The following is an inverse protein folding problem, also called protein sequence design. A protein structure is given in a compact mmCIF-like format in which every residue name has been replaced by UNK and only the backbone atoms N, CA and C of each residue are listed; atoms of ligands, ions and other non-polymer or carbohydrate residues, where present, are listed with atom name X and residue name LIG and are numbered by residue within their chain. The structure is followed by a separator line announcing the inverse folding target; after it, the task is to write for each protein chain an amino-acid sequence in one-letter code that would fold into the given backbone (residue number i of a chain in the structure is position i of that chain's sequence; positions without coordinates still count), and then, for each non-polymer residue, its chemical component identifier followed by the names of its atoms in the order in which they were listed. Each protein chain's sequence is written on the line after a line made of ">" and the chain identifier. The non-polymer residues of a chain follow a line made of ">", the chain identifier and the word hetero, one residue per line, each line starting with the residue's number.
data_IF_164291536333
#
_entry.id   IF_164291536333
#
_cell.length_a   1.000
_cell.length_b   1.000
_cell.length_c   1.000
_cell.angle_alpha   90.00
_cell.angle_beta   90.00
_cell.angle_gamma   90.00
#
_symmetry.space_group_name_H-M   'P 1'
#
loop_
_entity.id
_entity.type
_entity.pdbx_description
1 polymer ?
#
# COMPACT_ATOMS: atom_id res chain seq x y z
N UNK A 1 -4.29 37.29 17.53
CA UNK A 1 -3.08 36.46 17.05
C UNK A 1 -2.89 35.07 16.99
N UNK A 2 -3.39 34.89 15.77
CA UNK A 2 -3.42 33.15 15.59
C UNK A 2 -2.35 32.98 14.90
N UNK A 3 -1.54 32.03 14.75
CA UNK A 3 -0.59 31.31 14.54
C UNK A 3 -0.24 29.79 15.05
N UNK A 4 -1.09 28.89 14.60
CA UNK A 4 -1.18 27.34 15.13
C UNK A 4 0.44 26.92 14.70
N UNK A 5 1.19 26.61 15.40
CA UNK A 5 2.69 25.66 14.85
C UNK A 5 2.08 24.25 14.71
N UNK A 6 1.54 23.79 13.83
CA UNK A 6 1.29 22.45 13.31
C UNK A 6 2.82 21.77 13.78
N UNK A 7 3.10 20.60 14.34
CA UNK A 7 4.52 20.40 14.69
C UNK A 7 4.67 19.65 13.57
N UNK A 8 5.75 19.43 12.44
CA UNK A 8 5.76 18.62 11.30
C UNK A 8 6.07 17.51 12.02
N UNK A 9 5.23 15.84 11.68
CA UNK A 9 5.85 14.91 12.14
C UNK A 9 6.97 14.20 11.75
N UNK A 10 8.35 14.19 12.17
CA UNK A 10 9.32 14.07 11.49
C UNK A 10 9.64 12.63 11.51
N UNK A 11 8.92 11.99 10.93
CA UNK A 11 8.41 10.34 10.59
C UNK A 11 10.33 9.84 10.30
N UNK A 12 11.07 9.81 10.94
CA UNK A 12 12.61 9.11 10.80
C UNK A 12 12.51 8.43 10.06
N UNK A 13 12.52 8.11 8.30
CA UNK A 13 13.08 7.24 7.88
C UNK A 13 13.44 6.95 8.06
N UNK A 14 13.09 5.14 9.01
CA UNK A 14 14.17 4.05 9.32
C UNK A 14 14.46 3.35 7.70
N UNK A 15 15.47 3.01 7.85
CA UNK A 15 16.09 2.40 6.82
C UNK A 15 15.18 1.48 6.03
N UNK A 16 14.95 1.61 4.57
CA UNK A 16 13.57 1.07 3.72
C UNK A 16 14.32 -0.30 3.67
N UNK A 17 14.13 -1.23 4.66
CA UNK A 17 13.64 -2.64 4.83
C UNK A 17 12.68 -3.26 3.90
N UNK A 18 12.24 -4.31 3.21
CA UNK A 18 11.49 -5.35 2.35
C UNK A 18 10.11 -5.00 2.96
N UNK A 19 9.30 -4.43 1.88
CA UNK A 19 8.07 -4.13 2.44
C UNK A 19 6.90 -5.98 2.05
N UNK A 20 6.33 -5.75 3.27
CA UNK A 20 5.56 -7.15 3.28
C UNK A 20 4.30 -7.03 3.19
N UNK A 21 3.15 -7.77 2.26
CA UNK A 21 1.63 -7.65 2.69
C UNK A 21 1.19 -8.41 3.88
N UNK A 22 0.33 -7.93 4.29
CA UNK A 22 -0.61 -8.94 5.60
C UNK A 22 -0.58 -10.32 4.58
N UNK A 23 -0.89 -10.87 3.45
CA UNK A 23 -1.25 -11.42 2.43
C UNK A 23 0.16 -12.76 2.86
N UNK A 24 1.43 -12.37 3.03
CA UNK A 24 2.72 -12.74 2.84
C UNK A 24 2.70 -13.37 3.80
N UNK A 25 2.68 -12.27 5.15
CA UNK A 25 3.00 -12.44 6.18
C UNK A 25 2.17 -13.71 6.61
N UNK A 26 0.97 -13.34 6.37
CA UNK A 26 -0.19 -14.65 6.89
C UNK A 26 -0.12 -16.02 6.58
N UNK A 27 1.35 -16.23 5.71
CA UNK A 27 1.34 -17.98 4.85
C UNK A 27 2.55 -18.38 5.56
N UNK A 28 2.86 -17.44 6.66
CA UNK A 28 4.31 -17.84 7.54
C UNK A 28 3.58 -18.10 8.41
N UNK A 29 2.90 -19.06 9.01
CA UNK A 29 1.99 -19.64 10.49
C UNK A 29 2.62 -20.87 11.04
N UNK A 30 3.92 -21.53 10.78
CA UNK A 30 4.39 -22.74 10.75
C UNK A 30 5.21 -22.50 12.13
N UNK A 31 5.97 -23.69 12.24
CA UNK A 31 6.96 -24.01 13.15
C UNK A 31 8.27 -23.66 12.03
N UNK A 32 8.32 -23.69 11.03
CA UNK A 32 9.63 -23.79 10.04
C UNK A 32 9.76 -22.39 9.90
N UNK A 33 8.79 -21.37 9.55
CA UNK A 33 8.61 -20.29 9.23
C UNK A 33 7.28 -19.27 9.95
N UNK A 34 7.71 -18.91 10.70
CA UNK A 34 6.90 -17.52 11.62
C UNK A 34 7.36 -16.65 11.82
N UNK A 35 6.33 -16.00 11.05
CA UNK A 35 6.50 -14.35 11.52
C UNK A 35 5.32 -13.89 11.78
N UNK A 36 6.02 -12.89 12.79
CA UNK A 36 4.85 -12.01 13.19
C UNK A 36 4.85 -10.35 13.12
N UNK A 37 3.97 -9.33 13.19
CA UNK A 37 3.78 -8.54 13.01
C UNK A 37 3.66 -7.78 14.73
N UNK A 38 4.62 -6.62 14.31
CA UNK A 38 4.33 -5.76 15.96
C UNK A 38 4.14 -4.37 15.71
N UNK A 39 3.43 -3.70 15.49
CA UNK A 39 3.90 -2.15 15.27
C UNK A 39 4.09 -2.02 13.87
N UNK A 40 3.36 -2.43 13.12
CA UNK A 40 3.56 -2.41 11.66
C UNK A 40 5.02 -2.98 10.85
N UNK A 41 6.05 -3.36 11.83
CA UNK A 41 7.10 -4.16 11.80
C UNK A 41 6.94 -5.90 11.45
N UNK A 42 7.56 -6.36 10.74
CA UNK A 42 7.33 -8.22 10.26
C UNK A 42 8.73 -8.20 11.01
N UNK A 43 8.69 -9.62 11.76
CA UNK A 43 9.57 -9.91 13.01
C UNK A 43 9.41 -11.58 12.09
N UNK A 44 10.53 -12.36 11.67
CA UNK A 44 11.05 -13.50 11.90
C UNK A 44 11.74 -14.39 13.05
N UNK A 45 10.43 -14.74 13.75
CA UNK A 45 10.48 -15.11 15.39
C UNK A 45 10.63 -17.13 14.92
N UNK A 46 11.10 -17.77 14.00
CA UNK A 46 11.27 -18.80 13.53
C UNK A 46 12.38 -19.56 14.64
N UNK A 47 13.37 -18.94 15.10
CA UNK A 47 14.64 -18.99 15.95
C UNK A 47 14.33 -19.06 17.46
N UNK A 48 13.48 -17.84 17.60
CA UNK A 48 13.20 -18.13 18.64
C UNK A 48 12.05 -18.59 19.41
N UNK A 49 11.38 -19.40 18.56
CA UNK A 49 9.98 -20.40 19.18
C UNK A 49 10.78 -21.27 20.62
N UNK A 50 11.74 -21.52 20.73
CA UNK A 50 12.25 -22.60 21.33
C UNK A 50 12.77 -22.23 22.39
N UNK A 51 13.32 -20.41 22.58
CA UNK A 51 13.84 -19.63 23.01
C UNK A 51 13.15 -18.89 23.84
N UNK A 52 11.71 -18.63 23.72
CA UNK A 52 10.47 -17.56 23.90
C UNK A 52 10.14 -18.10 25.72
N UNK A 53 10.07 -17.43 26.40
CA UNK A 53 10.33 -17.18 27.96
C UNK A 53 8.49 -18.07 27.94
N UNK A 54 7.55 -17.17 27.40
CA UNK A 54 6.31 -17.41 27.08
C UNK A 54 6.23 -19.10 26.84
N UNK A 55 6.75 -19.66 26.19
CA UNK A 55 6.42 -20.99 25.45
C UNK A 55 6.31 -20.73 23.74
N UNK A 56 6.40 -22.18 23.25
CA UNK A 56 6.65 -21.38 21.52
C UNK A 56 4.90 -21.24 21.18
N UNK A 57 4.27 -22.13 21.62
CA UNK A 57 2.71 -22.35 21.40
C UNK A 57 1.98 -21.07 21.05
N UNK A 58 2.30 -19.76 22.24
CA UNK A 58 1.70 -18.36 22.03
C UNK A 58 2.61 -18.05 20.43
N UNK A 59 3.76 -18.09 20.16
CA UNK A 59 4.48 -17.31 19.39
C UNK A 59 3.36 -18.00 18.05
N UNK A 60 3.07 -19.24 17.49
CA UNK A 60 2.72 -19.88 16.42
C UNK A 60 1.04 -19.74 16.34
N UNK A 61 0.40 -19.10 17.50
CA UNK A 61 -0.99 -19.13 17.78
C UNK A 61 -1.29 -17.52 16.89
N UNK A 62 -0.02 -17.05 17.29
CA UNK A 62 -0.33 -15.21 16.46
C UNK A 62 0.82 -15.61 15.57
N UNK A 63 1.25 -16.42 15.17
CA UNK A 63 2.22 -16.51 13.69
C UNK A 63 1.14 -15.90 12.18
N UNK A 64 1.63 -15.64 11.46
CA UNK A 64 1.10 -14.36 10.56
C UNK A 64 -0.04 -13.45 10.80
N UNK A 65 0.07 -13.00 11.98
CA UNK A 65 -0.87 -12.60 12.15
C UNK A 65 -0.16 -11.04 12.93
N UNK A 66 -1.05 -10.13 13.33
CA UNK A 66 -0.56 -8.64 13.90
C UNK A 66 -1.14 -8.77 15.13
N UNK A 67 0.18 -9.05 15.84
CA UNK A 67 0.75 -9.69 17.22
C UNK A 67 0.74 -8.41 18.38
N UNK A 68 0.68 -7.05 17.85
CA UNK A 68 0.88 -6.07 18.76
C UNK A 68 0.06 -5.98 19.75
N UNK A 69 -1.59 -6.07 19.84
CA UNK A 69 -2.36 -6.39 21.05
C UNK A 69 -1.13 -7.40 21.88
N UNK A 70 -1.69 -8.57 21.77
CA UNK A 70 -0.88 -9.45 22.89
C UNK A 70 0.14 -9.23 22.84
N UNK A 71 1.40 -8.41 22.58
CA UNK A 71 2.56 -8.02 22.56
C UNK A 71 2.57 -7.21 24.06
N UNK A 72 1.73 -6.03 23.71
CA UNK A 72 1.84 -5.02 24.74
C UNK A 72 0.95 -5.14 25.89
N UNK A 73 -0.54 -6.17 26.31
CA UNK A 73 -1.22 -6.71 26.91
C UNK A 73 0.32 -7.39 27.37
N UNK A 74 0.91 -7.98 27.69
CA UNK A 74 1.83 -9.04 28.12
C UNK A 74 2.77 -8.10 28.63
N UNK A 75 2.97 -7.01 27.87
CA UNK A 75 3.70 -6.15 28.75
C UNK A 75 5.21 -6.35 29.12
N UNK A 76 5.90 -7.09 27.84
CA UNK A 76 6.85 -7.32 27.39
C UNK A 76 7.97 -6.40 28.19
N UNK A 77 9.09 -6.34 28.65
CA UNK A 77 10.34 -5.30 29.00
C UNK A 77 10.68 -4.14 27.76
N UNK A 78 11.69 -4.03 28.48
CA UNK A 78 12.59 -2.53 27.57
C UNK A 78 13.72 -3.34 26.77
N UNK A 79 14.45 -4.44 27.44
CA UNK A 79 14.79 -5.96 26.89
C UNK A 79 14.57 -6.39 26.12
N UNK A 80 13.36 -7.31 26.41
CA UNK A 80 13.07 -8.18 25.34
C UNK A 80 12.58 -7.27 24.13
N UNK A 81 12.27 -5.93 24.26
CA UNK A 81 11.80 -4.64 23.15
C UNK A 81 13.39 -4.66 22.29
N UNK A 82 13.70 -5.13 22.84
CA UNK A 82 15.41 -4.77 22.05
C UNK A 82 15.58 -6.08 21.92
N UNK A 83 15.95 -6.90 22.20
CA UNK A 83 15.43 -8.42 21.31
C UNK A 83 14.99 -8.44 20.71
N UNK A 84 13.93 -8.00 20.25
CA UNK A 84 13.01 -8.67 19.45
C UNK A 84 13.11 -7.64 18.11
N UNK A 85 14.35 -6.52 17.63
CA UNK A 85 14.99 -5.88 16.88
C UNK A 85 15.40 -6.85 16.02
N UNK A 86 16.51 -7.88 17.17
CA UNK A 86 17.39 -9.06 16.18
C UNK A 86 16.77 -9.81 14.92
N UNK A 87 15.28 -9.77 15.18
CA UNK A 87 14.50 -10.88 14.25
C UNK A 87 13.47 -10.05 13.35
N UNK A 88 13.92 -8.76 13.18
CA UNK A 88 13.47 -7.69 12.48
C UNK A 88 13.72 -8.17 10.97
N UNK A 89 12.39 -7.99 10.20
CA UNK A 89 13.06 -8.86 8.64
C UNK A 89 12.31 -7.11 7.65
N UNK A 90 11.54 -6.46 8.41
CA UNK A 90 11.16 -5.52 7.26
C UNK A 90 9.73 -4.67 7.81
N UNK A 91 8.95 -3.88 7.21
CA UNK A 91 7.85 -3.10 7.13
C UNK A 91 6.75 -4.31 6.58
N UNK A 92 5.24 -3.95 7.14
CA UNK A 92 4.23 -4.45 6.50
C UNK A 92 3.20 -3.33 5.54
N UNK A 93 3.02 -3.37 4.28
CA UNK A 93 2.64 -2.32 3.66
C UNK A 93 1.38 -1.68 4.15
N UNK A 94 1.42 -0.44 4.79
CA UNK A 94 0.33 -0.03 5.66
C UNK A 94 -0.76 0.53 4.39
N UNK A 95 -1.29 -0.16 4.88
CA UNK A 95 -3.06 -0.46 4.59
C UNK A 95 -2.81 1.25 4.74
N UNK A 96 -3.21 1.86 3.76
CA UNK A 96 -3.37 3.13 3.25
C UNK A 96 -4.65 3.30 3.99
N UNK A 97 -5.38 4.42 4.61
CA UNK A 97 -6.70 4.10 5.12
C UNK A 97 -7.40 5.24 3.65
N UNK A 98 -8.26 3.83 2.84
CA UNK A 98 -9.35 4.18 1.88
C UNK A 98 -9.95 5.55 1.31
N UNK A 99 -9.17 6.68 1.99
CA UNK A 99 -9.17 8.28 1.43
C UNK A 99 -8.84 8.39 -0.02
N UNK A 100 -7.84 7.36 -0.27
CA UNK A 100 -7.39 7.94 -1.84
C UNK A 100 -7.73 6.44 -2.78
N UNK A 101 -8.61 5.94 -2.79
CA UNK A 101 -8.88 4.90 -3.10
C UNK A 101 -10.36 4.59 -4.26
N UNK A 102 -10.80 5.77 -4.50
CA UNK A 102 -12.47 5.75 -5.01
C UNK A 102 -12.15 7.63 -5.88
N UNK A 103 -11.21 8.02 -6.41
CA UNK A 103 -11.53 8.12 -7.42
C UNK A 103 -9.90 8.00 -8.58
N UNK A 104 -10.49 7.33 -9.74
CA UNK A 104 -9.45 6.86 -10.80
C UNK A 104 -9.37 5.16 -11.00
N UNK A 105 -10.27 4.35 -10.67
CA UNK A 105 -10.53 3.28 -11.34
C UNK A 105 -11.75 3.02 -11.82
N UNK A 106 -11.72 4.05 -12.98
CA UNK A 106 -12.75 4.17 -13.95
C UNK A 106 -11.90 4.65 -15.09
N UNK A 107 -11.84 3.70 -16.15
CA UNK A 107 -10.94 4.29 -17.81
C UNK A 107 -11.12 5.78 -18.03
N UNK A 108 -9.81 6.08 -17.49
CA UNK A 108 -9.04 7.63 -18.22
C UNK A 108 -8.89 7.14 -20.05
N UNK A 109 -10.10 7.00 -20.97
CA UNK A 109 -10.11 6.95 -22.00
C UNK A 109 -10.11 9.03 -22.05
N UNK A 110 -9.07 9.21 -22.62
CA UNK A 110 -8.82 10.55 -22.65
C UNK A 110 -9.58 11.58 -22.96
N UNK A 111 -10.21 12.50 -22.43
CA UNK A 111 -10.69 13.68 -22.28
C UNK A 111 -10.82 14.34 -23.60
N UNK A 112 -9.87 14.31 -24.10
CA UNK A 112 -9.50 14.88 -25.82
C UNK A 112 -10.65 13.92 -26.56
N UNK A 113 -10.53 12.34 -26.59
CA UNK A 113 -11.03 11.93 -27.66
C UNK A 113 -12.93 11.93 -27.51
N UNK A 114 -13.53 12.37 -26.85
CA UNK A 114 -14.66 12.22 -27.05
C UNK A 114 -15.63 12.91 -27.29
N UNK A 115 -14.94 14.58 -27.17
CA UNK A 115 -15.20 15.88 -28.03
C UNK A 115 -14.32 16.20 -29.29
N UNK A 116 -13.11 16.00 -29.36
CA UNK A 116 -12.49 16.23 -30.41
C UNK A 116 -12.84 15.80 -32.16
N UNK A 117 -12.82 13.84 -31.99
CA UNK A 117 -13.32 13.09 -33.08
C UNK A 117 -14.68 14.00 -33.41
N UNK A 118 -15.25 14.11 -32.75
CA UNK A 118 -17.06 14.62 -33.80
C UNK A 118 -16.83 15.79 -34.30
N UNK A 119 -16.30 16.82 -33.38
CA UNK A 119 -16.03 17.99 -33.73
C UNK A 119 -15.27 18.18 -35.56
N UNK A 120 -13.90 17.46 -35.35
CA UNK A 120 -12.93 16.64 -36.52
C UNK A 120 -13.82 16.48 -37.73
N UNK A 121 -14.08 15.29 -37.26
CA UNK A 121 -15.12 14.47 -38.52
C UNK A 121 -16.22 15.96 -39.19
N UNK A 122 -16.92 16.34 -38.17
CA UNK A 122 -18.17 17.41 -39.25
C UNK A 122 -17.03 18.15 -39.91
N UNK A 123 -15.86 19.02 -39.85
CA UNK A 123 -15.00 19.81 -40.18
C UNK A 123 -14.63 19.48 -41.51
N UNK A 124 -14.35 18.34 -41.38
CA UNK A 124 -13.52 17.39 -42.81
C UNK A 124 -14.88 17.12 -43.65
N UNK A 125 -15.77 16.82 -43.36
CA UNK A 125 -16.72 16.15 -43.84
C UNK A 125 -17.50 17.69 -44.70
N UNK A 126 -17.43 18.57 -43.99
CA UNK A 126 -18.12 20.29 -44.47
C UNK A 126 -17.28 20.52 -45.25
N UNK A 127 -15.73 20.88 -45.50
CA UNK A 127 -14.82 21.05 -46.04
C UNK A 127 -15.18 20.47 -47.53
N UNK A 128 -14.93 18.98 -47.28
CA UNK A 128 -14.94 18.14 -48.57
C UNK A 128 -16.11 18.63 -49.40
N UNK A 129 -17.23 18.57 -48.54
CA UNK A 129 -18.70 18.90 -49.42
C UNK A 129 -18.93 20.62 -49.48
N UNK A 130 -18.15 21.37 -49.26
CA UNK A 130 -17.96 22.61 -49.62
C UNK A 130 -17.04 22.51 -50.98
N UNK A 131 -16.21 21.81 -51.25
CA UNK A 131 -15.10 21.44 -52.24
C UNK A 131 -16.12 21.17 -53.54
N UNK A 132 -16.73 20.02 -53.29
CA UNK A 132 -17.70 19.39 -54.32
C UNK A 132 -18.59 20.22 -54.46
N UNK A 133 -19.22 21.06 -53.61
CA UNK A 133 -20.61 21.56 -54.40
C UNK A 133 -20.06 22.58 -55.10
N UNK A 134 -18.87 23.28 -54.52
CA UNK A 134 -17.63 24.36 -55.41
C UNK A 134 -17.66 23.52 -57.41
N UNK A 135 -16.84 22.53 -57.00
CA UNK A 135 -16.82 22.02 -58.33
C UNK A 135 -17.92 21.54 -59.19
N UNK A 136 -19.04 21.03 -58.39
CA UNK A 136 -20.16 20.55 -58.89
C UNK A 136 -21.02 21.87 -59.94
N UNK A 137 -20.70 23.13 -60.05
CA UNK A 137 -21.03 24.12 -60.15
C UNK A 137 -19.89 24.55 -61.57
N UNK A 138 -19.09 24.09 -61.98
CA UNK A 138 -18.48 24.56 -63.20
C UNK A 138 -18.88 23.62 -64.30
N UNK A 139 -19.63 22.92 -64.49
CA UNK A 139 -20.34 22.43 -65.98
C UNK A 139 -21.95 22.69 -66.29
#
# INVERSE_FOLDING_TARGET
>A
MEAGKRAEDGGEAAAAGPVFTLQEVARRNSSREAWLVIHGRVYDVTRFLEEHPGGEEVLLEQAGKDATESFEDVGHSTDAREMLKQYYIGEVHPVRPRWDQNMTSSGQASFWSTWLIPIFGALVIGLMYRYYMLEGRSS
#
